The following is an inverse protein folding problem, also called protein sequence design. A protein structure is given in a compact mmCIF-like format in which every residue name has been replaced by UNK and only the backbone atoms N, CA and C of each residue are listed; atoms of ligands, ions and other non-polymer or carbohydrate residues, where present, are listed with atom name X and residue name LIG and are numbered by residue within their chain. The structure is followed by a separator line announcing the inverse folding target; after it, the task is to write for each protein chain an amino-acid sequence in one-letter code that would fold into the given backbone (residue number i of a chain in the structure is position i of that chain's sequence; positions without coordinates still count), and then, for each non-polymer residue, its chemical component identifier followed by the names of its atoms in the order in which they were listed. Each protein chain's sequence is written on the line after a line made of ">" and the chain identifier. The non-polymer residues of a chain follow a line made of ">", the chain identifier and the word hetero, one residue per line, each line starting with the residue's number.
data_IF_706118177441
#
_entry.id   IF_706118177441
#
_cell.length_a   1.000
_cell.length_b   1.000
_cell.length_c   1.000
_cell.angle_alpha   90.00
_cell.angle_beta   90.00
_cell.angle_gamma   90.00
#
_symmetry.space_group_name_H-M   'P 1'
#
loop_
_entity.id
_entity.type
_entity.pdbx_description
1 polymer ?
#
# COMPACT_ATOMS: atom_id res chain seq x y z
N UNK A 1 19.60 6.34 -27.25
CA UNK A 1 19.32 7.37 -26.19
C UNK A 1 19.20 6.98 -24.85
N UNK A 2 20.79 7.12 -24.08
CA UNK A 2 21.56 6.84 -23.07
C UNK A 2 20.68 7.16 -21.86
N UNK A 3 19.21 7.40 -21.68
CA UNK A 3 18.70 8.41 -20.31
C UNK A 3 17.36 7.95 -19.57
N UNK A 4 17.03 7.07 -20.74
CA UNK A 4 15.29 6.58 -20.59
C UNK A 4 15.88 5.32 -19.70
N UNK A 5 16.87 4.34 -19.28
CA UNK A 5 17.26 3.02 -18.45
C UNK A 5 17.67 3.87 -16.65
N UNK A 6 17.37 4.79 -16.58
CA UNK A 6 18.30 5.32 -15.51
C UNK A 6 17.45 5.35 -14.17
N UNK A 7 16.07 5.74 -14.39
CA UNK A 7 14.71 6.00 -13.75
C UNK A 7 14.88 4.65 -13.38
N UNK A 8 14.83 3.31 -14.14
CA UNK A 8 14.34 1.90 -13.36
C UNK A 8 15.71 1.38 -12.46
N UNK A 9 16.79 1.93 -11.60
CA UNK A 9 17.18 1.59 -11.11
C UNK A 9 17.02 1.85 -9.75
N UNK A 10 15.52 1.42 -9.34
CA UNK A 10 15.13 1.11 -8.22
C UNK A 10 14.37 0.04 -8.25
N UNK A 11 14.66 -1.24 -8.13
CA UNK A 11 14.47 -2.16 -7.67
C UNK A 11 12.86 -2.25 -7.65
N UNK A 12 12.40 -3.39 -8.70
CA UNK A 12 10.63 -3.41 -8.24
C UNK A 12 10.41 -4.03 -7.15
N UNK A 13 9.51 -3.52 -6.12
CA UNK A 13 9.75 -3.47 -5.22
C UNK A 13 9.05 -4.69 -4.45
N UNK A 14 8.17 -5.52 -5.57
CA UNK A 14 7.98 -6.98 -5.20
C UNK A 14 9.16 -7.52 -5.62
N UNK A 15 10.58 -7.55 -6.54
CA UNK A 15 11.43 -8.06 -6.33
C UNK A 15 12.85 -7.77 -4.95
N UNK A 16 12.30 -6.77 -4.37
CA UNK A 16 13.07 -6.57 -3.06
C UNK A 16 11.96 -7.41 -2.22
N UNK A 17 11.08 -7.80 -1.95
CA UNK A 17 10.08 -8.34 -1.57
C UNK A 17 10.48 -10.41 -1.24
N UNK A 18 10.73 -10.35 -2.95
CA UNK A 18 10.92 -11.64 -3.28
C UNK A 18 12.61 -11.85 -2.54
N UNK A 19 13.37 -10.91 -2.90
CA UNK A 19 14.92 -11.50 -2.49
C UNK A 19 14.80 -11.52 -0.70
N UNK A 20 13.85 -10.20 0.00
CA UNK A 20 13.86 -10.65 1.44
C UNK A 20 13.13 -12.58 2.11
N UNK A 21 12.14 -12.42 0.75
CA UNK A 21 11.27 -13.67 0.96
C UNK A 21 12.30 -15.00 0.68
N UNK A 22 13.35 -14.90 0.05
CA UNK A 22 14.71 -16.04 0.11
C UNK A 22 15.35 -16.04 1.35
N UNK A 23 15.89 -14.80 2.02
CA UNK A 23 16.59 -14.56 2.42
C UNK A 23 16.27 -15.74 4.13
N UNK A 24 14.85 -15.00 4.29
CA UNK A 24 14.10 -15.78 5.39
C UNK A 24 14.10 -17.43 5.33
N UNK A 25 13.62 -17.60 3.87
CA UNK A 25 13.17 -19.09 4.04
C UNK A 25 14.30 -20.20 3.42
N UNK A 26 15.43 -19.48 3.06
CA UNK A 26 16.99 -20.06 2.57
C UNK A 26 17.63 -20.52 3.29
N UNK A 27 17.70 -19.52 4.25
CA UNK A 27 18.91 -18.90 5.45
C UNK A 27 18.06 -19.04 6.58
N UNK A 28 16.82 -19.91 6.60
CA UNK A 28 16.23 -19.57 8.17
C UNK A 28 16.26 -18.40 8.95
N UNK A 29 16.13 -17.43 8.54
CA UNK A 29 16.40 -15.98 8.97
C UNK A 29 15.29 -15.70 9.55
N UNK A 30 15.05 -15.08 10.89
CA UNK A 30 13.78 -14.16 10.95
C UNK A 30 13.66 -12.95 10.51
N UNK A 31 12.45 -12.31 10.18
CA UNK A 31 11.99 -11.00 9.96
C UNK A 31 13.11 -10.04 10.82
N UNK A 32 13.45 -10.01 11.63
CA UNK A 32 14.63 -9.16 12.81
C UNK A 32 15.94 -9.25 12.03
N UNK A 33 16.54 -10.62 11.83
CA UNK A 33 17.74 -10.84 11.43
C UNK A 33 17.84 -10.22 10.25
N UNK A 34 16.79 -10.56 9.19
CA UNK A 34 17.46 -10.00 7.87
C UNK A 34 16.79 -8.08 7.88
N UNK A 35 15.78 -7.72 8.51
CA UNK A 35 15.89 -6.27 9.22
C UNK A 35 17.46 -5.89 9.40
N UNK A 36 18.11 -6.36 10.39
CA UNK A 36 19.47 -6.14 10.97
C UNK A 36 20.25 -5.99 9.52
N UNK A 37 20.49 -7.18 8.69
CA UNK A 37 21.03 -7.56 7.55
C UNK A 37 21.16 -6.58 7.12
N UNK A 38 20.06 -5.99 6.27
CA UNK A 38 19.29 -4.90 5.34
C UNK A 38 19.27 -3.31 5.70
N UNK A 39 20.07 -3.03 6.86
CA UNK A 39 19.64 -1.56 7.48
C UNK A 39 18.47 -0.96 7.40
N UNK A 40 17.37 -1.98 7.83
CA UNK A 40 16.03 -1.53 7.66
C UNK A 40 15.44 -2.03 9.08
N UNK A 41 13.95 -1.19 9.33
CA UNK A 41 13.09 -1.98 10.26
C UNK A 41 12.59 -2.95 10.26
N UNK A 42 12.32 -3.86 11.36
CA UNK A 42 11.76 -5.12 11.32
C UNK A 42 10.16 -4.93 10.89
N UNK A 43 9.48 -3.88 11.08
CA UNK A 43 7.92 -3.51 10.23
C UNK A 43 8.14 -3.37 8.62
N UNK A 44 9.49 -2.42 8.42
CA UNK A 44 9.82 -2.14 7.15
C UNK A 44 9.41 -3.72 6.17
N UNK A 45 10.19 -4.60 6.98
CA UNK A 45 10.43 -6.02 5.95
C UNK A 45 9.59 -6.28 6.14
N UNK A 46 8.54 -6.37 6.94
CA UNK A 46 7.49 -7.25 7.20
C UNK A 46 6.39 -6.77 6.29
N UNK A 47 6.30 -5.16 5.83
CA UNK A 47 5.19 -4.76 5.22
C UNK A 47 5.89 -4.71 3.44
N UNK A 48 7.02 -5.19 3.25
CA UNK A 48 7.82 -5.50 2.21
C UNK A 48 6.82 -6.83 1.74
N UNK A 49 7.27 -8.21 2.25
CA UNK A 49 6.80 -9.28 2.43
C UNK A 49 5.55 -9.41 2.35
N UNK A 50 4.73 -8.43 2.77
CA UNK A 50 2.87 -8.45 2.32
C UNK A 50 2.74 -8.05 1.14
N UNK A 51 3.48 -7.70 0.19
CA UNK A 51 3.53 -7.08 -0.94
C UNK A 51 3.19 -8.27 -1.91
N UNK A 52 3.68 -9.55 -1.42
CA UNK A 52 3.92 -10.78 -1.79
C UNK A 52 2.53 -11.51 -1.71
N UNK A 53 2.24 -10.86 -0.71
CA UNK A 53 0.46 -11.76 -0.67
C UNK A 53 -0.66 -10.77 -1.35
N UNK A 54 -0.05 -10.06 -2.31
CA UNK A 54 -1.54 -9.59 -2.75
C UNK A 54 -1.78 -10.06 -4.18
N UNK A 55 -3.04 -9.74 -4.85
CA UNK A 55 -3.80 -10.36 -5.98
C UNK A 55 -3.12 -9.93 -6.87
N UNK A 56 -3.16 -10.55 -7.79
CA UNK A 56 -1.90 -10.47 -9.47
C UNK A 56 -2.18 -9.37 -9.93
N UNK A 57 -3.67 -8.76 -10.34
CA UNK A 57 -4.21 -7.73 -10.62
C UNK A 57 -3.22 -6.39 -9.63
N UNK A 58 -3.12 -6.59 -8.51
CA UNK A 58 -2.70 -5.69 -7.50
C UNK A 58 -1.64 -5.51 -7.59
N UNK A 59 -0.93 -6.33 -8.49
CA UNK A 59 0.79 -6.72 -8.32
C UNK A 59 1.35 -6.22 -9.86
N UNK A 60 0.60 -6.26 -10.61
CA UNK A 60 0.65 -5.93 -12.08
C UNK A 60 0.09 -4.05 -11.63
N UNK A 61 -0.56 -3.85 -10.72
CA UNK A 61 -0.68 -2.23 -11.04
C UNK A 61 0.13 -1.52 -10.53
N UNK A 62 0.86 -1.68 -9.35
CA UNK A 62 2.26 -1.26 -8.55
C UNK A 62 3.02 -1.42 -9.28
N UNK A 63 3.33 -2.43 -10.13
CA UNK A 63 4.75 -2.64 -11.24
C UNK A 63 4.32 -1.93 -12.52
N UNK A 64 3.52 -1.19 -12.70
CA UNK A 64 2.87 -0.14 -14.08
C UNK A 64 3.26 1.17 -13.40
N UNK A 65 3.19 1.09 -12.08
CA UNK A 65 3.09 2.21 -11.36
C UNK A 65 1.55 3.08 -11.34
N UNK A 66 0.56 2.43 -11.53
CA UNK A 66 -0.64 2.97 -11.26
C UNK A 66 -1.41 3.36 -9.91
N UNK A 67 -0.55 2.48 -9.04
CA UNK A 67 -0.43 2.55 -7.17
C UNK A 67 1.06 2.69 -6.57
N UNK A 68 1.07 3.24 -6.12
CA UNK A 68 2.88 3.68 -5.00
C UNK A 68 2.04 2.47 -3.99
N UNK A 69 3.62 2.25 -3.63
CA UNK A 69 3.53 0.86 -2.24
C UNK A 69 2.61 1.26 -1.28
N UNK A 70 2.76 2.67 -0.67
CA UNK A 70 1.62 3.04 0.15
C UNK A 70 0.00 2.49 0.01
N UNK A 71 -0.36 2.50 -1.72
CA UNK A 71 -1.57 2.02 -1.80
C UNK A 71 -1.84 0.38 -1.53
N UNK A 72 -0.62 -0.37 -2.23
CA UNK A 72 -0.53 -1.31 -2.11
C UNK A 72 -0.17 -2.59 -0.97
N UNK A 73 0.20 -1.40 -0.07
CA UNK A 73 0.07 -1.56 1.63
C UNK A 73 -1.15 -1.61 2.34
N UNK A 74 -1.97 -0.60 1.71
CA UNK A 74 -3.01 -0.54 2.45
C UNK A 74 -4.11 -1.25 1.67
N UNK A 75 -3.90 -2.26 0.93
CA UNK A 75 -5.03 -3.18 0.46
C UNK A 75 -4.56 -4.37 0.70
N UNK A 76 -3.39 -4.53 1.11
CA UNK A 76 -3.05 -5.42 2.07
C UNK A 76 -3.57 -5.80 3.19
N UNK A 77 -4.09 -4.98 3.53
CA UNK A 77 -5.63 -5.44 4.70
C UNK A 77 -6.53 -6.07 4.58
N UNK A 78 -7.31 -6.13 3.84
CA UNK A 78 -8.57 -6.74 2.77
C UNK A 78 -8.04 -7.86 2.45
N UNK A 79 -9.43 -8.45 1.97
CA UNK A 79 -9.77 -9.99 1.46
C UNK A 79 -9.48 -10.10 0.19
N UNK A 80 -8.57 -10.86 -0.31
CA UNK A 80 -8.14 -11.01 -1.87
C UNK A 80 -8.79 -10.63 -2.83
N UNK A 81 -10.43 -11.08 -2.15
CA UNK A 81 -11.62 -10.98 -3.56
C UNK A 81 -11.80 -9.32 -3.38
N UNK A 82 -11.39 -8.76 -2.42
CA UNK A 82 -11.95 -7.54 -2.47
C UNK A 82 -10.67 -6.21 -3.34
N UNK A 83 -9.32 -7.37 -3.47
CA UNK A 83 -8.36 -5.91 -3.51
C UNK A 83 -8.72 -5.50 -5.15
N UNK A 84 -8.62 -6.45 -6.32
CA UNK A 84 -8.63 -6.15 -7.57
C UNK A 84 -9.75 -4.37 -8.06
N UNK A 85 -10.64 -4.79 -7.13
CA UNK A 85 -11.89 -3.76 -7.24
C UNK A 85 -11.61 -2.69 -6.72
N UNK A 86 -10.83 -2.57 -5.74
CA UNK A 86 -10.64 -1.51 -4.51
C UNK A 86 -9.31 -0.58 -4.78
N UNK A 87 -8.43 -1.93 -5.94
CA UNK A 87 -7.21 -0.69 -6.60
C UNK A 87 -7.77 -0.08 -7.69
N UNK A 88 -8.55 -0.66 -8.43
CA UNK A 88 -9.34 -0.03 -9.98
C UNK A 88 -9.51 1.36 -9.06
N UNK A 89 -10.57 1.07 -8.39
CA UNK A 89 -10.74 2.63 -7.88
C UNK A 89 -10.11 3.17 -7.62
N UNK A 90 -8.84 3.16 -6.03
CA UNK A 90 -7.95 4.32 -6.07
C UNK A 90 -7.57 4.66 -7.44
N UNK A 91 -7.23 3.79 -8.07
CA UNK A 91 -6.40 4.81 -9.36
C UNK A 91 -7.31 5.51 -10.25
N UNK A 92 -8.53 4.62 -10.49
CA UNK A 92 -9.15 5.62 -11.20
C UNK A 92 -9.49 7.09 -10.82
N UNK A 93 -9.80 7.18 -9.27
CA UNK A 93 -10.14 7.96 -8.78
C UNK A 93 -8.53 9.25 -8.42
N UNK A 94 -7.53 8.18 -8.60
CA UNK A 94 -6.38 9.63 -7.95
C UNK A 94 -5.71 9.81 -6.54
N UNK A 95 -6.45 8.56 -5.73
CA UNK A 95 -6.53 8.73 -4.65
C UNK A 95 -5.14 8.81 -3.70
N UNK A 96 -4.83 9.74 -3.26
CA UNK A 96 -3.81 9.92 -2.29
C UNK A 96 -3.38 8.91 -1.26
N UNK A 97 -2.63 8.02 -1.03
CA UNK A 97 -2.15 6.84 -0.11
C UNK A 97 -3.29 7.31 1.20
N UNK A 98 -3.18 8.07 1.81
CA UNK A 98 -3.63 8.70 3.15
C UNK A 98 -5.52 8.20 2.85
N UNK A 99 -5.62 8.36 1.49
CA UNK A 99 -7.21 8.46 0.96
C UNK A 99 -7.77 7.32 0.88
N UNK A 100 -6.63 6.31 0.51
CA UNK A 100 -6.75 4.68 0.59
C UNK A 100 -6.64 4.31 1.24
N UNK A 101 -5.61 4.14 2.22
CA UNK A 101 -5.33 4.19 3.85
C UNK A 101 -7.39 3.96 4.82
N UNK A 102 -7.49 5.27 4.34
CA UNK A 102 -9.38 5.48 5.16
C UNK A 102 -9.87 4.92 4.05
N UNK A 103 -10.31 4.53 2.97
CA UNK A 103 -10.83 4.06 2.17
C UNK A 103 -11.08 2.27 2.77
N UNK A 104 -9.94 2.32 2.53
CA UNK A 104 -9.90 0.83 2.88
C UNK A 104 -10.19 0.18 4.22
N UNK A 105 -9.95 1.26 5.62
CA UNK A 105 -10.13 0.99 6.73
C UNK A 105 -11.82 1.37 7.20
N UNK A 106 -12.10 1.83 5.69
CA UNK A 106 -13.62 1.99 5.91
C UNK A 106 -14.77 0.74 5.36
N UNK A 107 -13.70 -0.47 4.62
CA UNK A 107 -14.39 -1.14 4.20
C UNK A 107 -14.28 -2.60 4.93
N UNK A 108 -13.24 -2.28 5.95
CA UNK A 108 -12.74 -3.54 7.00
C UNK A 108 -13.64 -3.17 8.15
N UNK A 109 -14.74 -2.32 7.98
CA UNK A 109 -15.10 -1.87 9.00
C UNK A 109 -16.43 -1.78 9.19
N UNK A 110 -17.02 -2.27 8.54
CA UNK A 110 -18.86 -1.95 7.86
C UNK A 110 -19.55 -1.67 9.13
N UNK A 111 -19.38 -1.78 9.99
CA UNK A 111 -20.09 -1.73 11.26
C UNK A 111 -20.30 -0.15 11.81
N UNK A 112 -19.36 1.19 11.19
CA UNK A 112 -19.27 2.19 11.78
C UNK A 112 -19.61 3.11 10.69
N UNK A 113 -20.35 2.99 9.65
CA UNK A 113 -21.16 3.34 8.63
C UNK A 113 -22.47 4.75 8.93
N UNK A 114 -22.54 4.54 10.25
CA UNK A 114 -23.57 5.67 10.44
C UNK A 114 -23.05 6.97 11.16
N UNK A 115 -21.73 7.36 11.68
CA UNK A 115 -21.39 8.21 11.91
C UNK A 115 -20.73 9.34 10.47
N UNK A 116 -21.72 9.94 9.93
CA UNK A 116 -21.63 11.11 9.10
C UNK A 116 -21.05 12.15 9.51
N UNK A 117 -19.84 12.74 9.75
CA UNK A 117 -19.65 14.18 9.90
C UNK A 117 -20.85 14.94 9.71
N UNK A 118 -21.86 15.85 10.09
CA UNK A 118 -22.09 16.52 9.63
C UNK A 118 -21.74 17.85 9.34
N UNK A 119 -21.82 18.39 8.19
CA UNK A 119 -20.96 19.35 7.34
C UNK A 119 -20.97 20.86 8.55
N UNK A 120 -19.68 20.69 9.23
CA UNK A 120 -19.79 22.04 10.00
C UNK A 120 -20.51 23.40 9.68
N UNK A 121 -21.79 24.11 10.35
CA UNK A 121 -22.32 25.20 9.92
C UNK A 121 -21.17 26.28 10.43
N UNK A 122 -20.90 26.69 9.18
CA UNK A 122 -20.45 28.30 9.10
C UNK A 122 -20.55 28.97 10.40
N UNK A 123 -20.03 29.93 11.49
CA UNK A 123 -20.63 30.70 12.14
C UNK A 123 -20.08 32.19 11.95
N UNK A 124 -20.92 32.90 11.47
CA UNK A 124 -21.22 33.94 11.71
C UNK A 124 -20.48 34.65 10.34
N UNK A 125 -22.02 34.86 9.28
CA UNK A 125 -21.99 35.79 8.56
C UNK A 125 -22.91 36.78 9.27
N UNK A 126 -22.90 38.07 9.95
CA UNK A 126 -23.83 38.90 10.07
C UNK A 126 -23.13 40.44 11.62
N UNK A 127 -22.91 41.10 11.20
CA UNK A 127 -23.29 42.28 11.91
C UNK A 127 -22.64 43.38 11.04
N UNK A 128 -23.74 44.04 10.41
CA UNK A 128 -24.47 45.20 10.27
C UNK A 128 -23.55 46.05 11.92
#
# INVERSE_FOLDING_TARGET
>A
ALIENIQREQLNVLEEARSLYRLIHEFEMTHQDVATAVGRSRAGVTNLLRLLELDGDVKNMLESGDLEMGHARALAGLPISMQPQTARKIAAVGMSVRQAERFVQKLRSPKNAESRPRPAVDPNVKQL
#
